data_IF_838551541856
#
_entry.id   IF_838551541856
#
_cell.length_a   1.000
_cell.length_b   1.000
_cell.length_c   1.000
_cell.angle_alpha   90.00
_cell.angle_beta   90.00
_cell.angle_gamma   90.00
#
_symmetry.space_group_name_H-M   'P 1'
#
loop_
_entity.id
_entity.type
_entity.pdbx_description
1 polymer ?
#
# COMPACT_ATOMS: atom_id res chain seq x y z
N UNK A 1 24.76 24.88 44.82
CA UNK A 1 23.94 23.80 43.27
C UNK A 1 22.49 24.45 43.08
N UNK A 2 22.33 24.48 42.15
CA UNK A 2 21.05 24.84 41.64
C UNK A 2 20.01 23.54 41.59
N UNK A 3 18.77 23.92 42.17
CA UNK A 3 17.65 22.93 42.18
C UNK A 3 16.81 23.02 40.79
N UNK A 4 17.30 21.99 40.32
CA UNK A 4 16.19 21.13 39.02
C UNK A 4 14.61 20.76 38.88
N UNK A 5 13.87 21.25 39.77
CA UNK A 5 12.58 20.69 39.97
C UNK A 5 12.20 20.57 38.31
N UNK A 6 12.00 19.24 38.60
CA UNK A 6 11.72 18.36 37.66
C UNK A 6 9.81 17.98 37.49
N UNK A 7 8.86 18.53 37.01
CA UNK A 7 7.84 17.74 36.93
C UNK A 7 7.81 16.38 36.41
N UNK A 8 7.63 15.09 37.33
CA UNK A 8 7.34 13.99 36.98
C UNK A 8 5.52 14.06 36.82
N UNK A 9 5.49 13.28 35.60
CA UNK A 9 3.98 13.14 35.29
C UNK A 9 3.98 11.63 35.91
N UNK A 10 2.91 11.62 36.81
CA UNK A 10 3.06 10.00 37.01
C UNK A 10 1.52 9.40 36.17
N UNK A 11 1.71 8.93 35.68
CA UNK A 11 0.44 8.42 34.69
C UNK A 11 -0.12 7.27 35.47
N UNK A 12 -0.89 7.88 35.67
CA UNK A 12 -2.16 6.60 35.99
C UNK A 12 -2.34 5.24 35.46
N UNK A 13 -2.72 4.39 35.76
CA UNK A 13 -2.62 2.82 35.02
C UNK A 13 -4.24 2.89 33.94
N UNK A 14 -4.76 4.21 33.84
CA UNK A 14 -6.30 3.82 33.36
C UNK A 14 -5.50 4.76 32.31
N UNK A 15 -4.71 6.46 32.32
CA UNK A 15 -3.85 6.63 31.17
C UNK A 15 -3.13 5.64 30.38
N UNK A 16 -2.38 4.90 30.59
CA UNK A 16 -1.53 4.02 29.89
C UNK A 16 -2.28 3.58 29.14
N UNK A 17 -3.64 2.62 29.53
CA UNK A 17 -4.52 1.47 28.93
C UNK A 17 -5.11 2.38 27.97
N UNK A 18 -5.89 3.60 28.04
CA UNK A 18 -6.15 4.21 27.22
C UNK A 18 -5.50 4.94 26.14
N UNK A 19 -4.09 4.83 26.41
CA UNK A 19 -3.12 5.19 25.49
C UNK A 19 -2.86 3.96 24.57
N UNK A 20 -2.83 2.92 25.02
CA UNK A 20 -2.97 1.68 24.51
C UNK A 20 -4.09 1.36 23.35
N UNK A 21 -5.14 1.56 23.64
CA UNK A 21 -6.21 1.45 22.94
C UNK A 21 -6.19 2.78 21.73
N UNK A 22 -6.19 3.79 22.02
CA UNK A 22 -5.66 4.67 21.09
C UNK A 22 -4.95 4.51 19.98
N UNK A 23 -3.85 3.67 20.41
CA UNK A 23 -2.64 3.28 19.26
C UNK A 23 -3.12 2.25 18.47
N UNK A 24 -3.90 1.25 18.78
CA UNK A 24 -4.57 0.51 18.09
C UNK A 24 -5.75 0.69 17.43
N UNK A 25 -6.61 1.59 17.99
CA UNK A 25 -7.57 2.76 16.56
C UNK A 25 -6.49 3.59 16.25
N UNK A 26 -5.44 4.09 15.98
CA UNK A 26 -4.69 4.47 15.23
C UNK A 26 -3.95 3.85 14.25
N UNK A 27 -3.81 1.97 14.64
CA UNK A 27 -3.10 1.51 13.76
C UNK A 27 -4.39 0.79 12.35
N UNK A 28 -5.43 0.50 13.42
CA UNK A 28 -6.20 -0.22 12.90
C UNK A 28 -7.34 1.24 11.64
N UNK A 29 -7.09 2.15 11.99
CA UNK A 29 -7.82 3.42 11.23
C UNK A 29 -7.75 3.57 9.88
N UNK A 30 -5.91 3.80 10.24
CA UNK A 30 -4.75 4.16 9.15
C UNK A 30 -4.80 2.76 8.14
N UNK A 31 -4.73 1.09 8.45
CA UNK A 31 -4.84 0.54 7.65
C UNK A 31 -6.16 0.56 6.66
N UNK A 32 -7.02 0.49 7.73
CA UNK A 32 -8.71 0.45 7.14
C UNK A 32 -8.58 1.83 5.98
N UNK A 33 -8.27 3.03 6.34
CA UNK A 33 -8.28 3.84 4.94
C UNK A 33 -7.06 3.32 3.87
N UNK A 34 -6.14 2.58 4.09
CA UNK A 34 -5.45 2.19 3.06
C UNK A 34 -6.43 1.15 2.54
N UNK A 35 -7.06 0.48 3.22
CA UNK A 35 -7.75 -1.15 2.38
C UNK A 35 -8.62 -0.49 1.34
N UNK A 36 -9.47 0.22 2.11
CA UNK A 36 -10.48 1.07 1.44
C UNK A 36 -10.41 1.96 -0.05
N UNK A 37 -8.77 2.58 -0.01
CA UNK A 37 -8.11 3.06 -1.22
C UNK A 37 -7.53 2.34 -2.37
N UNK A 38 -7.13 1.05 -1.77
CA UNK A 38 -6.28 -0.43 -2.54
C UNK A 38 -7.58 -1.17 -3.27
N UNK A 39 -8.72 -1.42 -2.52
CA UNK A 39 -10.10 -1.94 -3.05
C UNK A 39 -10.84 -0.59 -4.18
N UNK A 40 -11.22 0.35 -3.68
CA UNK A 40 -11.53 1.73 -4.73
C UNK A 40 -10.70 1.35 -5.67
N UNK A 41 -9.50 1.57 -5.86
CA UNK A 41 -8.78 1.45 -7.61
C UNK A 41 -8.79 0.68 -8.16
N UNK A 42 -8.80 -0.99 -7.21
CA UNK A 42 -8.88 -2.18 -7.91
C UNK A 42 -10.16 -2.46 -8.71
N UNK A 43 -11.25 -1.70 -7.71
CA UNK A 43 -12.44 -2.42 -8.19
C UNK A 43 -13.03 -0.87 -9.89
N UNK A 44 -12.50 0.37 -9.81
CA UNK A 44 -12.36 1.08 -10.73
C UNK A 44 -11.37 0.55 -12.00
N UNK A 45 -10.34 0.21 -11.65
CA UNK A 45 -9.61 -0.73 -12.38
C UNK A 45 -10.13 -2.08 -12.90
N UNK A 46 -10.85 -2.70 -12.23
CA UNK A 46 -11.36 -4.01 -12.89
C UNK A 46 -12.68 -3.61 -13.34
N UNK A 47 -13.72 -2.63 -13.53
CA UNK A 47 -14.73 -1.90 -14.34
C UNK A 47 -13.99 -1.09 -15.85
N UNK A 48 -13.03 -0.18 -15.85
CA UNK A 48 -12.47 0.06 -16.58
C UNK A 48 -11.70 -1.14 -17.36
N UNK A 49 -11.47 -2.54 -17.18
CA UNK A 49 -10.47 -3.70 -17.57
C UNK A 49 -11.81 -4.08 -18.47
N UNK A 50 -12.74 -4.95 -17.83
CA UNK A 50 -13.42 -5.69 -18.07
C UNK A 50 -15.10 -4.86 -19.03
N UNK A 51 -14.80 -3.62 -19.03
CA UNK A 51 -15.62 -3.20 -20.22
C UNK A 51 -15.10 -2.62 -21.15
N UNK A 52 -16.07 -3.71 -22.67
CA UNK A 52 -15.66 -3.40 -23.83
C UNK A 52 -15.59 -1.97 -24.19
N UNK A 53 -16.68 -1.21 -24.56
CA UNK A 53 -17.08 0.19 -24.58
C UNK A 53 -16.91 1.60 -23.51
N UNK A 54 -15.67 1.61 -23.54
CA UNK A 54 -14.59 2.61 -22.19
C UNK A 54 -15.37 3.90 -22.27
N UNK A 55 -15.89 4.07 -23.79
CA UNK A 55 -16.96 5.37 -23.18
C UNK A 55 -18.08 5.34 -22.36
N UNK A 56 -18.69 4.46 -22.10
CA UNK A 56 -19.74 4.23 -21.07
C UNK A 56 -18.98 4.48 -19.85
N UNK A 57 -17.70 4.59 -19.39
CA UNK A 57 -17.23 4.67 -18.09
C UNK A 57 -17.26 5.67 -18.10
N UNK A 58 -18.19 6.50 -16.96
CA UNK A 58 -18.52 7.92 -16.86
C UNK A 58 -17.44 8.47 -15.93
N UNK A 59 -16.89 9.51 -15.54
CA UNK A 59 -15.82 10.32 -14.61
C UNK A 59 -16.26 9.96 -13.52
N UNK A 60 -17.39 9.30 -12.81
CA UNK A 60 -17.79 9.42 -12.25
C UNK A 60 -17.81 7.85 -11.18
N UNK A 61 -16.84 7.43 -11.96
CA UNK A 61 -16.48 5.58 -12.04
C UNK A 61 -15.97 4.88 -10.51
N UNK A 62 -14.84 6.12 -10.18
CA UNK A 62 -14.17 6.07 -9.26
C UNK A 62 -14.51 6.43 -7.88
N UNK A 63 -16.09 7.76 -8.17
CA UNK A 63 -16.66 7.68 -7.16
C UNK A 63 -17.71 6.12 -6.00
N UNK A 64 -17.92 6.25 -7.44
CA UNK A 64 -19.18 4.87 -7.73
C UNK A 64 -18.76 3.51 -6.64
N UNK A 65 -17.49 3.21 -7.24
CA UNK A 65 -16.49 2.25 -6.86
C UNK A 65 -16.10 2.41 -5.17
N UNK A 66 -15.68 3.95 -4.93
CA UNK A 66 -15.46 4.10 -3.62
C UNK A 66 -16.61 3.87 -2.48
N UNK A 67 -17.48 4.34 -3.07
CA UNK A 67 -19.34 4.28 -2.57
C UNK A 67 -19.14 2.48 -2.25
N UNK A 68 -19.58 1.97 -3.40
CA UNK A 68 -19.33 0.50 -3.35
C UNK A 68 -18.47 -0.31 -1.89
N UNK A 69 -17.35 0.29 -2.54
CA UNK A 69 -16.44 -0.68 -1.23
C UNK A 69 -16.99 -0.39 0.09
N UNK A 70 -17.39 0.93 0.53
CA UNK A 70 -17.46 1.96 1.63
C UNK A 70 -19.41 0.57 2.21
N UNK A 71 -19.95 0.38 1.35
CA UNK A 71 -21.00 -0.25 1.96
C UNK A 71 -20.97 -1.59 1.80
N UNK A 72 -20.78 -2.25 0.77
CA UNK A 72 -20.75 -3.59 0.27
C UNK A 72 -19.31 -4.40 0.85
N UNK A 73 -17.76 -3.75 0.82
CA UNK A 73 -16.90 -4.38 0.73
C UNK A 73 -16.06 -3.90 2.21
N UNK A 74 -16.66 -2.85 2.98
CA UNK A 74 -16.24 -2.92 4.31
C UNK A 74 -15.65 -3.79 5.37
N UNK A 75 -16.84 -4.89 5.46
CA UNK A 75 -16.51 -5.69 6.00
C UNK A 75 -14.81 -6.59 5.69
N UNK A 76 -14.74 -6.66 4.59
CA UNK A 76 -13.79 -7.29 3.69
C UNK A 76 -12.15 -6.32 4.29
N UNK A 77 -12.58 -4.82 4.04
CA UNK A 77 -11.73 -4.08 3.87
C UNK A 77 -11.09 -3.90 5.60
N UNK A 78 -12.19 -4.27 6.73
CA UNK A 78 -11.83 -3.98 8.72
C UNK A 78 -11.65 -4.91 8.51
N UNK A 79 -11.79 -6.68 8.09
CA UNK A 79 -11.07 -7.89 8.90
C UNK A 79 -9.64 -7.62 8.14
N UNK A 80 -9.38 -7.68 6.71
CA UNK A 80 -7.81 -7.60 6.56
C UNK A 80 -6.78 -6.05 7.38
N UNK A 81 -7.50 -4.93 7.30
CA UNK A 81 -6.79 -4.00 7.79
C UNK A 81 -6.26 -4.56 9.44
N UNK A 82 -7.83 -5.09 9.96
CA UNK A 82 -7.49 -5.90 11.81
C UNK A 82 -6.56 -6.33 11.91
N UNK A 83 -6.56 -7.66 10.68
CA UNK A 83 -4.70 -8.15 11.12
C UNK A 83 -3.93 -7.76 10.84
N UNK A 84 -3.48 -6.68 10.34
CA UNK A 84 -2.29 -5.92 10.05
C UNK A 84 -2.03 -4.99 11.26
N UNK A 85 -3.31 -4.20 11.77
CA UNK A 85 -2.82 -3.48 13.02
C UNK A 85 -2.79 -4.33 14.07
N UNK A 86 -3.46 -5.58 14.42
CA UNK A 86 -3.16 -6.57 15.32
C UNK A 86 -0.99 -6.64 15.79
N UNK A 87 -1.22 -6.92 14.43
CA UNK A 87 0.79 -7.16 14.23
C UNK A 87 1.27 -6.26 14.74
N UNK A 88 0.71 -4.86 14.37
CA UNK A 88 1.49 -3.78 14.31
C UNK A 88 1.44 -3.47 15.90
N UNK A 89 0.65 -3.82 16.42
CA UNK A 89 0.14 -3.58 17.74
C UNK A 89 1.35 -4.69 18.78
N UNK A 90 1.29 -5.59 18.39
CA UNK A 90 2.53 -6.65 19.01
C UNK A 90 3.50 -6.01 18.86
N UNK A 91 4.24 -5.02 17.81
CA UNK A 91 5.22 -4.82 17.47
C UNK A 91 5.63 -3.43 18.36
N UNK A 92 4.40 -2.90 18.62
CA UNK A 92 4.81 -1.40 19.38
C UNK A 92 4.56 -2.25 21.03
N UNK A 93 4.22 -3.39 21.50
CA UNK A 93 4.44 -3.69 22.83
C UNK A 93 6.11 -4.49 22.66
N UNK A 94 6.73 -4.85 21.73
CA UNK A 94 7.49 -5.88 21.91
C UNK A 94 9.16 -4.63 21.46
N UNK A 95 8.43 -3.78 21.21
CA UNK A 95 9.43 -2.10 21.49
C UNK A 95 9.39 -1.26 22.60
N UNK A 96 8.00 -1.48 23.25
CA UNK A 96 8.27 -1.10 24.49
C UNK A 96 8.94 -1.59 25.65
N UNK A 97 9.21 -3.41 25.58
CA UNK A 97 9.18 -4.31 26.39
C UNK A 97 11.19 -3.96 26.18
N UNK A 98 11.94 -4.05 24.96
CA UNK A 98 13.00 -3.67 24.32
C UNK A 98 13.51 -2.35 25.18
N UNK A 99 12.83 -1.49 25.30
CA UNK A 99 13.12 -0.28 25.80
C UNK A 99 13.06 -0.41 27.47
N UNK A 100 12.36 -1.27 28.24
CA UNK A 100 12.13 -1.94 29.60
C UNK A 100 13.45 -3.10 29.60
N UNK A 101 13.77 -4.04 28.93
CA UNK A 101 15.06 -4.66 29.45
C UNK A 101 16.96 -3.76 28.33
N UNK A 102 16.34 -2.94 27.72
CA UNK A 102 17.59 -1.43 28.00
C UNK A 102 17.87 -1.08 29.19
N UNK A 103 16.45 -0.49 29.96
CA UNK A 103 16.48 0.31 31.11
C UNK A 103 17.41 -0.92 32.16
N UNK A 104 16.82 -1.67 32.10
CA UNK A 104 17.12 -3.42 33.41
C UNK A 104 18.57 -3.68 32.98
N UNK A 105 19.26 -3.39 31.30
CA UNK A 105 21.07 -4.13 31.76
C UNK A 105 20.87 -5.59 31.18
N UNK A 106 19.69 -5.97 30.59
CA UNK A 106 19.46 -7.45 30.59
C UNK A 106 19.67 -8.03 28.76
N UNK A 107 20.78 -7.94 28.67
CA UNK A 107 20.98 -8.23 26.88
C UNK A 107 20.49 -9.47 26.51
N UNK A 108 20.07 -10.84 27.11
CA UNK A 108 19.35 -11.76 26.96
C UNK A 108 18.21 -11.65 26.21
N UNK A 109 17.48 -10.77 27.15
CA UNK A 109 15.88 -10.19 26.78
C UNK A 109 15.90 -9.04 25.54
N UNK A 110 16.59 -8.79 25.17
CA UNK A 110 17.17 -7.57 24.21
C UNK A 110 17.38 -8.56 23.07
N UNK A 111 18.05 -9.06 23.46
CA UNK A 111 18.78 -10.36 21.81
C UNK A 111 16.89 -11.01 21.38
N UNK A 112 16.23 -11.63 22.31
CA UNK A 112 15.16 -12.24 22.04
C UNK A 112 14.08 -11.29 21.93
N UNK A 113 13.84 -10.14 22.10
CA UNK A 113 13.25 -9.02 21.90
C UNK A 113 13.38 -8.70 20.19
N UNK A 114 14.46 -8.74 19.94
CA UNK A 114 14.92 -8.07 18.77
C UNK A 114 14.84 -9.08 17.48
N UNK A 115 14.74 -10.44 17.93
CA UNK A 115 14.49 -11.50 17.35
C UNK A 115 13.04 -11.88 16.84
N UNK A 116 12.00 -11.85 17.81
CA UNK A 116 10.91 -11.32 17.92
C UNK A 116 10.21 -10.06 17.04
N UNK A 117 10.89 -8.84 17.01
CA UNK A 117 10.69 -7.52 16.34
C UNK A 117 10.60 -8.14 14.42
N UNK A 118 11.97 -8.52 14.75
CA UNK A 118 12.13 -9.19 12.85
C UNK A 118 11.11 -9.76 12.71
N UNK A 119 10.77 -10.80 12.97
CA UNK A 119 9.59 -11.96 12.71
C UNK A 119 7.85 -11.12 12.77
N UNK A 120 7.61 -10.36 13.39
CA UNK A 120 7.01 -9.75 13.30
C UNK A 120 6.97 -8.64 11.99
N UNK A 121 7.98 -8.03 12.10
CA UNK A 121 8.15 -6.88 11.09
C UNK A 121 7.83 -7.85 9.47
N UNK A 122 8.03 -8.88 9.49
CA UNK A 122 8.43 -10.06 7.99
C UNK A 122 6.66 -10.20 8.04
N UNK A 123 6.25 -10.51 8.79
CA UNK A 123 4.55 -10.99 9.08
C UNK A 123 4.18 -9.90 8.75
N UNK A 124 3.87 -8.20 9.25
CA UNK A 124 3.19 -7.35 8.67
C UNK A 124 3.55 -6.97 7.42
N UNK A 125 5.01 -6.87 6.56
CA UNK A 125 5.72 -6.85 5.72
C UNK A 125 4.44 -8.35 4.63
N UNK A 126 4.60 -9.50 4.80
CA UNK A 126 3.44 -10.24 3.98
C UNK A 126 1.88 -10.19 4.35
N UNK A 127 1.65 -9.93 5.68
CA UNK A 127 0.28 -9.58 5.59
C UNK A 127 0.21 -8.06 4.60
N UNK A 128 0.75 -7.49 4.65
CA UNK A 128 0.36 -6.29 4.21
C UNK A 128 0.15 -6.56 2.58
N UNK A 129 1.29 -7.98 1.60
CA UNK A 129 1.26 -7.57 0.50
C UNK A 129 0.57 -8.62 0.18
N UNK A 130 -0.30 -9.73 1.24
CA UNK A 130 -1.49 -10.54 0.60
C UNK A 130 -2.83 -9.81 0.67
N UNK A 131 -2.74 -9.15 1.87
CA UNK A 131 -3.83 -8.09 2.06
C UNK A 131 -4.62 -7.44 0.26
N UNK A 132 -3.19 -6.54 -0.16
CA UNK A 132 -3.23 -5.78 -1.18
C UNK A 132 -3.93 -6.43 -2.35
N UNK A 133 -2.94 -7.67 -2.64
CA UNK A 133 -3.48 -8.72 -3.61
C UNK A 133 -5.05 -9.73 -3.43
N UNK A 134 -5.23 -9.57 -2.37
CA UNK A 134 -6.39 -10.32 -1.99
C UNK A 134 -7.58 -9.09 -2.40
N UNK A 135 -7.70 -7.40 -1.87
CA UNK A 135 -8.62 -6.73 -2.02
C UNK A 135 -8.69 -6.91 -4.11
N UNK A 136 -7.29 -6.57 -4.45
CA UNK A 136 -8.03 -6.89 -5.79
C UNK A 136 -8.81 -7.92 -6.46
N UNK A 137 -8.50 -9.09 -5.70
CA UNK A 137 -8.68 -10.52 -6.12
C UNK A 137 -10.48 -10.28 -5.66
N UNK A 138 -10.78 -9.58 -4.71
CA UNK A 138 -12.17 -9.23 -4.22
C UNK A 138 -12.45 -8.16 -5.65
N UNK A 139 -11.87 -7.25 -5.33
CA UNK A 139 -12.68 -6.50 -6.87
C UNK A 139 -12.92 -7.28 -7.99
N UNK A 140 -11.70 -8.10 -8.44
CA UNK A 140 -12.60 -8.69 -9.80
C UNK A 140 -13.39 -9.98 -9.33
N UNK A 141 -13.38 -10.78 -8.63
CA UNK A 141 -14.78 -12.20 -8.34
C UNK A 141 -15.50 -11.81 -6.95
N UNK A 142 -15.51 -11.06 -6.32
CA UNK A 142 -16.77 -10.32 -5.41
C UNK A 142 -16.66 -11.59 -4.42
N UNK A 143 -15.13 -12.25 -3.85
CA UNK A 143 -15.38 -13.32 -3.08
C UNK A 143 -15.05 -12.90 -1.63
N UNK A 144 -14.69 -13.41 -0.46
CA UNK A 144 -14.65 -13.07 0.93
C UNK A 144 -13.46 -13.19 1.25
N UNK A 145 -12.82 -12.06 1.73
CA UNK A 145 -11.44 -11.89 2.27
C UNK A 145 -10.29 -13.08 2.27
N UNK A 146 -10.81 -14.22 3.25
CA UNK A 146 -9.48 -15.31 3.03
C UNK A 146 -10.02 -16.15 1.69
N UNK A 147 -10.77 -16.76 0.78
CA UNK A 147 -10.90 -16.67 -0.15
C UNK A 147 -10.07 -16.34 -1.15
N UNK A 148 -10.38 -14.83 -1.41
CA UNK A 148 -9.58 -13.98 -2.55
C UNK A 148 -8.06 -14.10 -1.63
N UNK A 149 -7.57 -14.03 -0.43
CA UNK A 149 -5.98 -14.20 -0.03
C UNK A 149 -5.66 -15.70 -0.96
N UNK A 150 -6.17 -16.76 -0.94
CA UNK A 150 -6.05 -17.83 -1.21
C UNK A 150 -5.89 -17.78 -2.80
N UNK A 151 -6.92 -17.32 -3.44
CA UNK A 151 -7.02 -17.23 -4.91
C UNK A 151 -5.42 -16.07 -5.26
N UNK A 152 -5.64 -14.84 -4.56
CA UNK A 152 -4.22 -14.12 -4.87
C UNK A 152 -2.89 -14.66 -4.65
N UNK A 153 -2.89 -15.52 -3.80
CA UNK A 153 -1.34 -16.16 -3.77
C UNK A 153 -1.01 -17.33 -5.28
N UNK A 154 -2.31 -18.06 -5.06
CA UNK A 154 -2.14 -18.95 -6.24
C UNK A 154 -1.77 -18.17 -7.56
N UNK A 155 -2.46 -16.86 -7.77
CA UNK A 155 -2.08 -16.49 -9.13
C UNK A 155 -1.49 -16.28 -9.01
N UNK A 156 -0.43 -15.48 -8.09
CA UNK A 156 1.09 -15.11 -8.05
C UNK A 156 1.73 -15.65 -8.33
N UNK A 157 1.79 -16.88 -7.29
CA UNK A 157 2.29 -18.42 -7.76
C UNK A 157 2.62 -18.89 -8.80
N UNK A 158 1.81 -19.51 -9.61
CA UNK A 158 1.75 -19.52 -11.58
C UNK A 158 2.16 -18.72 -11.98
N UNK A 159 1.83 -17.46 -11.85
CA UNK A 159 2.29 -16.76 -12.62
C UNK A 159 4.08 -15.58 -12.20
N UNK A 160 4.26 -16.04 -11.70
CA UNK A 160 5.32 -15.75 -10.76
C UNK A 160 6.64 -14.90 -11.16
N UNK A 161 7.18 -15.52 -12.43
CA UNK A 161 7.96 -15.21 -13.40
C UNK A 161 7.39 -13.43 -14.30
N UNK A 162 6.49 -13.46 -14.73
CA UNK A 162 5.57 -12.52 -15.69
C UNK A 162 5.21 -11.06 -14.35
N UNK A 163 4.94 -11.78 -13.28
CA UNK A 163 4.24 -10.65 -12.34
C UNK A 163 5.76 -9.83 -11.93
N UNK A 164 7.01 -10.80 -11.99
CA UNK A 164 8.27 -10.36 -11.28
C UNK A 164 8.69 -9.29 -12.17
N UNK A 165 8.28 -10.03 -13.51
CA UNK A 165 9.14 -8.93 -14.96
C UNK A 165 8.20 -7.35 -14.74
N UNK A 166 6.91 -7.38 -14.56
CA UNK A 166 6.25 -6.17 -14.68
C UNK A 166 6.36 -5.63 -13.12
N UNK A 167 6.72 -6.04 -11.87
CA UNK A 167 7.31 -5.03 -11.28
C UNK A 167 8.67 -4.65 -10.62
N UNK A 168 9.48 -5.37 -11.54
CA UNK A 168 10.48 -4.60 -11.82
C UNK A 168 10.70 -3.32 -12.76
N UNK A 169 10.09 -3.61 -13.78
CA UNK A 169 9.58 -2.38 -14.91
C UNK A 169 8.87 -1.35 -14.07
N UNK A 170 7.45 -1.58 -13.58
CA UNK A 170 6.66 -0.62 -12.73
C UNK A 170 7.27 -0.12 -11.77
N UNK A 171 8.37 -0.56 -10.79
CA UNK A 171 9.14 -0.07 -10.14
C UNK A 171 9.97 1.02 -10.07
N UNK A 172 10.67 1.00 -11.82
CA UNK A 172 11.40 1.63 -12.05
C UNK A 172 10.88 3.02 -12.20
N UNK A 173 9.38 2.53 -13.46
CA UNK A 173 8.96 3.60 -13.80
C UNK A 173 8.29 4.93 -12.51
N UNK A 174 7.93 3.94 -11.61
CA UNK A 174 7.10 4.79 -10.62
C UNK A 174 8.55 5.78 -9.60
N UNK A 175 10.16 5.33 -9.54
CA UNK A 175 10.69 5.55 -8.96
C UNK A 175 11.43 6.94 -9.77
N UNK A 176 11.34 7.01 -10.96
CA UNK A 176 11.82 8.09 -11.98
C UNK A 176 10.47 8.69 -11.86
N UNK A 177 9.64 8.38 -11.83
CA UNK A 177 8.95 9.60 -11.62
C UNK A 177 8.12 10.19 -10.09
N UNK A 178 8.40 10.04 -9.25
CA UNK A 178 8.92 10.28 -7.65
C UNK A 178 9.90 11.73 -7.93
N UNK A 179 10.95 10.86 -8.30
CA UNK A 179 12.40 11.66 -8.74
C UNK A 179 11.99 12.92 -9.54
N UNK A 180 10.93 12.93 -10.43
CA UNK A 180 10.60 13.72 -11.45
C UNK A 180 9.90 15.34 -11.22
N UNK A 181 8.62 14.54 -10.42
CA UNK A 181 7.48 15.38 -9.69
C UNK A 181 8.29 16.13 -8.09
N UNK A 182 9.37 15.82 -7.55
CA UNK A 182 9.91 16.35 -6.38
C UNK A 182 11.04 17.18 -7.20
N UNK A 183 11.81 16.65 -8.58
CA UNK A 183 12.37 17.64 -8.70
C UNK A 183 11.91 18.73 -9.41
N UNK A 184 10.85 19.04 -10.30
CA UNK A 184 10.17 19.81 -11.11
C UNK A 184 9.36 21.27 -9.60
N UNK A 185 8.68 20.34 -8.83
CA UNK A 185 8.45 21.19 -7.76
C UNK A 185 9.36 21.93 -6.94
N UNK A 186 10.73 21.11 -6.45
CA UNK A 186 11.79 21.64 -5.95
C UNK A 186 12.21 23.18 -6.83
N UNK A 187 12.26 22.81 -8.13
CA UNK A 187 12.70 23.59 -9.09
C UNK A 187 11.97 25.06 -9.36
N UNK A 188 10.85 24.73 -9.18
CA UNK A 188 9.63 25.72 -9.29
C UNK A 188 9.67 27.16 -8.13
N UNK A 189 9.75 25.71 -6.91
CA UNK A 189 10.02 26.41 -6.03
C UNK A 189 11.26 27.09 -5.46
N UNK A 190 12.08 26.92 -6.06
CA UNK A 190 13.96 27.70 -5.70
C UNK A 190 13.72 28.95 -7.19
N UNK A 191 12.76 29.10 -7.68
CA UNK A 191 13.19 30.28 -8.84
C UNK A 191 11.69 31.24 -7.59
N UNK A 192 10.41 31.50 -7.41
CA UNK A 192 10.04 31.82 -6.55
C UNK A 192 10.66 32.22 -5.43
N UNK A 193 11.29 31.43 -4.70
CA UNK A 193 12.24 32.26 -3.41
C UNK A 193 13.50 32.98 -4.02
N UNK A 194 14.25 33.31 -4.87
CA UNK A 194 15.16 33.52 -5.55
C UNK A 194 14.45 34.89 -5.98
N UNK A 195 13.27 34.80 -6.53
CA UNK A 195 12.76 36.39 -7.03
C UNK A 195 11.97 36.89 -6.06
N UNK A 196 11.54 36.46 -4.95
CA UNK A 196 10.45 37.26 -3.95
C UNK A 196 11.09 37.04 -2.18
N UNK A 197 12.17 36.73 -2.25
CA UNK A 197 12.47 36.06 -0.56
C UNK A 197 13.62 36.00 -0.42
N UNK A 198 14.75 36.18 -1.89
CA UNK A 198 16.28 36.14 -1.50
C UNK A 198 16.89 37.10 -0.43
N UNK A 199 16.64 38.24 -0.70
CA UNK A 199 16.97 39.56 0.50
C UNK A 199 16.76 38.94 1.91
N UNK A 200 15.45 38.43 2.39
CA UNK A 200 15.18 38.04 3.69
C UNK A 200 16.02 36.85 4.29
N UNK A 201 16.82 36.15 3.57
CA UNK A 201 16.86 34.64 3.71
C UNK A 201 18.85 34.51 3.80
N UNK A 202 19.37 34.07 5.19
CA UNK A 202 20.39 33.84 4.79
C UNK A 202 20.77 32.40 4.05
N UNK A 203 20.12 31.77 3.63
CA UNK A 203 20.61 30.64 2.39
C UNK A 203 19.25 29.76 1.87
N UNK A 204 19.26 30.24 0.60
CA UNK A 204 17.57 29.36 -0.23
C UNK A 204 17.98 28.17 0.12
N UNK A 205 19.28 27.32 0.21
CA UNK A 205 19.36 26.12 0.12
C UNK A 205 18.39 25.30 1.13
N UNK A 206 18.69 25.97 1.96
CA UNK A 206 17.94 25.03 3.40
C UNK A 206 16.29 25.24 3.25
N UNK A 207 15.73 26.06 2.88
CA UNK A 207 14.12 26.05 2.38
C UNK A 207 14.46 24.80 1.18
N UNK A 208 15.10 24.91 0.37
CA UNK A 208 14.97 24.01 -1.00
C UNK A 208 15.06 22.53 -0.57
N UNK A 209 16.02 22.62 0.30
CA UNK A 209 15.65 20.97 0.73
C UNK A 209 14.59 20.60 1.55
N UNK A 210 14.46 21.20 2.18
CA UNK A 210 12.92 21.08 2.96
C UNK A 210 12.22 20.68 1.78
N UNK A 211 11.96 21.35 0.70
CA UNK A 211 11.04 21.46 0.15
C UNK A 211 11.00 19.99 -0.95
N UNK A 212 12.31 19.70 -1.29
CA UNK A 212 12.57 18.73 -2.19
C UNK A 212 12.09 17.55 -1.06
N UNK A 213 12.20 17.25 0.05
CA UNK A 213 11.67 16.34 1.15
C UNK A 213 10.42 16.14 1.15
N UNK A 214 9.50 16.96 0.93
CA UNK A 214 8.07 17.10 1.54
C UNK A 214 7.66 16.52 0.00
N UNK A 215 8.25 17.18 -1.06
CA UNK A 215 7.38 16.65 -2.30
C UNK A 215 7.86 15.14 -2.95
N UNK A 216 8.92 14.92 -2.24
CA UNK A 216 9.19 13.90 -2.40
C UNK A 216 8.07 12.44 -1.38
N UNK A 217 8.09 12.94 -0.56
CA UNK A 217 7.19 11.76 0.33
C UNK A 217 5.69 12.03 -0.37
N UNK A 218 4.74 13.60 -0.93
CA UNK A 218 3.50 13.80 -1.23
C UNK A 218 3.64 13.01 -2.57
N UNK A 219 4.75 12.96 -3.31
CA UNK A 219 4.34 12.19 -4.92
C UNK A 219 4.96 10.28 -4.40
N UNK A 220 5.40 10.06 -3.06
CA UNK A 220 5.34 8.92 -2.65
C UNK A 220 3.83 8.00 -2.69
N UNK A 221 2.96 9.10 -1.81
CA UNK A 221 1.70 8.25 -1.88
C UNK A 221 0.43 8.63 -3.23
N UNK A 222 1.33 9.77 -3.73
CA UNK A 222 0.55 9.62 -5.13
C UNK A 222 1.14 8.86 -6.48
N UNK A 223 2.07 8.20 -6.04
CA UNK A 223 2.58 6.97 -6.87
C UNK A 223 1.85 5.98 -6.44
N UNK A 224 1.73 5.48 -5.16
CA UNK A 224 1.16 4.12 -4.33
C UNK A 224 0.07 4.13 -5.59
N UNK A 225 -0.95 5.37 -5.87
CA UNK A 225 -2.07 4.60 -6.69
C UNK A 225 -2.00 4.30 -8.01
N UNK A 226 -0.82 4.64 -8.56
CA UNK A 226 -0.29 3.98 -9.82
C UNK A 226 0.18 2.11 -9.65
N UNK A 227 0.47 2.04 -8.33
CA UNK A 227 1.16 1.11 -7.81
C UNK A 227 0.26 0.10 -8.07
N UNK A 228 -1.06 -0.06 -7.19
CA UNK A 228 -2.11 -0.21 -6.90
C UNK A 228 -2.75 -0.76 -8.41
N UNK A 229 -2.80 0.49 -9.09
CA UNK A 229 -3.55 0.56 -10.23
C UNK A 229 -2.60 -0.58 -11.69
N UNK A 230 -1.42 -0.61 -11.55
CA UNK A 230 -1.15 -1.80 -12.50
C UNK A 230 -0.73 -2.94 -11.74
N UNK A 231 -0.78 -3.19 -10.56
CA UNK A 231 -0.85 -4.53 -10.12
C UNK A 231 -1.93 -5.04 -10.49
N UNK A 232 -3.58 -4.44 -10.15
CA UNK A 232 -4.68 -4.43 -10.61
C UNK A 232 -5.43 -4.84 -12.02
N UNK A 233 -4.49 -3.95 -12.73
CA UNK A 233 -4.49 -4.24 -14.22
C UNK A 233 -4.03 -5.84 -14.80
N UNK A 234 -2.57 -6.14 -13.71
CA UNK A 234 -2.14 -7.16 -14.44
C UNK A 234 -2.94 -8.49 -13.49
N UNK A 235 -4.03 -8.44 -12.32
CA UNK A 235 -4.26 -9.37 -11.94
C UNK A 235 -5.72 -9.43 -13.06
N UNK A 236 -6.61 -8.33 -13.33
CA UNK A 236 -7.48 -8.50 -14.42
C UNK A 236 -6.62 -9.54 -15.85
N UNK A 237 -5.67 -9.10 -16.22
CA UNK A 237 -5.20 -9.50 -17.32
C UNK A 237 -5.09 -10.94 -17.29
N UNK A 238 -4.13 -11.80 -16.25
CA UNK A 238 -4.05 -12.87 -15.65
C UNK A 238 -5.34 -13.32 -15.74
N UNK A 239 -6.38 -13.00 -15.16
CA UNK A 239 -7.72 -13.53 -14.76
C UNK A 239 -8.95 -13.45 -15.66
N UNK A 240 -8.52 -12.52 -17.01
CA UNK A 240 -8.86 -12.66 -18.66
C UNK A 240 -8.55 -13.87 -19.04
N UNK A 241 -6.77 -14.22 -18.89
CA UNK A 241 -6.45 -15.43 -19.57
C UNK A 241 -6.94 -16.72 -19.44
N UNK A 242 -7.35 -16.31 -18.01
CA UNK A 242 -7.97 -17.42 -17.36
C UNK A 242 -9.18 -17.94 -17.31
N UNK A 243 -10.09 -17.13 -17.17
CA UNK A 243 -11.46 -17.28 -17.88
C UNK A 243 -11.93 -17.46 -19.13
N UNK A 244 -11.47 -16.54 -20.10
CA UNK A 244 -11.71 -16.72 -21.92
C UNK A 244 -10.86 -16.92 -22.58
N UNK A 245 -11.14 -18.11 -23.29
CA UNK A 245 -10.00 -18.26 -24.87
C UNK A 245 -10.32 -17.77 -25.42
N UNK A 246 -11.74 -17.26 -26.31
CA UNK A 246 -12.17 -16.79 -27.61
C UNK A 246 -11.99 -14.97 -27.40
N UNK A 247 -12.93 -15.16 -26.38
CA UNK A 247 -13.39 -13.53 -26.51
C UNK A 247 -12.39 -12.54 -25.17
N UNK A 248 -11.28 -12.37 -24.94
CA UNK A 248 -10.30 -11.78 -24.24
C UNK A 248 -10.66 -10.16 -24.17
N UNK A 249 -10.77 -9.44 -23.27
CA UNK A 249 -10.92 -8.00 -22.64
C UNK A 249 -9.82 -6.90 -23.07
N UNK A 250 -8.59 -7.90 -23.21
CA UNK A 250 -7.30 -7.07 -23.16
C UNK A 250 -7.25 -6.75 -24.71
N UNK A 251 -6.65 -5.46 -25.00
CA UNK A 251 -6.53 -4.19 -26.04
C UNK A 251 -5.62 -3.86 -26.35
N UNK A 252 -5.27 -3.81 -27.72
CA UNK A 252 -4.10 -3.13 -28.22
C UNK A 252 -2.76 -4.06 -28.12
N UNK A 253 -2.06 -3.41 -27.54
CA UNK A 253 -0.47 -3.92 -27.29
C UNK A 253 -0.21 -4.94 -26.44
N UNK A 254 -1.22 -5.17 -25.28
CA UNK A 254 -1.45 -6.23 -24.55
C UNK A 254 -1.86 -7.17 -25.34
N UNK A 255 -3.01 -7.01 -26.26
CA UNK A 255 -3.34 -8.33 -26.91
C UNK A 255 -2.22 -8.40 -27.86
N UNK A 256 -1.32 -8.27 -28.29
CA UNK A 256 -0.39 -8.39 -29.70
C UNK A 256 0.72 -8.86 -28.60
N UNK A 257 1.08 -8.52 -27.03
CA UNK A 257 1.39 -9.24 -26.54
C UNK A 257 1.48 -10.93 -25.93
N UNK A 258 0.08 -10.93 -25.78
CA UNK A 258 -0.36 -12.39 -25.85
C UNK A 258 -0.18 -13.41 -26.81
N UNK A 259 -0.48 -12.37 -28.18
CA UNK A 259 -0.42 -13.23 -29.68
C UNK A 259 1.11 -13.68 -29.74
N UNK A 260 2.33 -13.21 -28.89
CA UNK A 260 3.20 -12.91 -29.21
C UNK A 260 3.84 -14.04 -28.31
N UNK A 261 3.71 -13.80 -26.95
CA UNK A 261 4.34 -14.62 -26.27
C UNK A 261 2.93 -15.87 -25.48
N UNK A 262 1.90 -15.58 -25.94
CA UNK A 262 1.08 -16.62 -25.08
C UNK A 262 1.18 -18.07 -24.80
N UNK A 263 1.22 -18.99 -23.86
CA UNK A 263 1.65 -20.29 -23.76
C UNK A 263 0.27 -20.64 -24.31
N UNK A 264 0.49 -21.38 -25.91
CA UNK A 264 -0.97 -22.35 -26.07
C UNK A 264 -1.41 -23.32 -24.89
N UNK A 265 -2.54 -22.76 -24.04
CA UNK A 265 -3.04 -23.63 -22.77
C UNK A 265 -4.09 -24.33 -23.87
N UNK A 266 -3.85 -25.77 -23.28
CA UNK A 266 -4.76 -27.00 -23.76
C UNK A 266 -5.84 -26.70 -23.03
N UNK A 267 -7.06 -27.27 -23.25
CA UNK A 267 -8.22 -27.13 -22.82
C UNK A 267 -8.51 -27.42 -21.52
N UNK A 268 -8.38 -26.95 -20.31
CA UNK A 268 -9.12 -26.90 -18.86
C UNK A 268 -10.47 -27.55 -18.67
N UNK A 269 -10.43 -28.99 -18.90
CA UNK A 269 -11.72 -29.65 -18.75
C UNK A 269 -12.36 -29.31 -17.55
N UNK A 270 -13.76 -28.58 -18.01
CA UNK A 270 -14.77 -28.72 -16.27
C UNK A 270 -15.26 -29.45 -16.09
N UNK A 271 -14.99 -29.52 -14.29
CA UNK A 271 -15.87 -30.02 -13.40
C UNK A 271 -15.60 -29.24 -12.15
#
# INVERSE_FOLDING_TARGET
GVQITVRQFEFDTFVVRCGWFLLFCLFWTANFIVAVGDMTIALAVARYYFTREKWRIGSWTVIHAMWQVVWYHSGTCAYGSLLIAIVQLIRAVIARAQRAAKNANNKLAGVILCCCQCCFCMMECCLRFISKNAYIQTAIFSTAFCKSCRKAFFLIARNAARIAAISYVSAAVLIIGKLFISSIVTLFSYYLIVENINDDLNSVAGPTVVIFLISYWVSDFFMDVFDVAITAVLHCFIADEEMFTDEIYAEGDLKKYIDENGAEKEPADME
#
